data_IF_214705565903
#
_entry.id   IF_214705565903
#
_cell.length_a   1.000
_cell.length_b   1.000
_cell.length_c   1.000
_cell.angle_alpha   90.00
_cell.angle_beta   90.00
_cell.angle_gamma   90.00
#
_symmetry.space_group_name_H-M   'P 1'
#
loop_
_entity.id
_entity.type
_entity.pdbx_description
1 polymer ?
#
# COMPACT_ATOMS: atom_id res chain seq x y z
N UNK A 1 -37.11 -58.46 15.69
CA UNK A 1 -36.40 -57.54 16.20
C UNK A 1 -35.28 -57.63 14.67
N UNK A 2 -34.89 -58.94 14.25
CA UNK A 2 -33.98 -58.69 13.34
C UNK A 2 -34.49 -58.76 12.06
N UNK A 3 -35.32 -59.24 11.52
CA UNK A 3 -36.10 -58.82 10.33
C UNK A 3 -36.66 -57.40 10.02
N UNK A 4 -36.69 -56.69 10.93
CA UNK A 4 -37.24 -55.37 11.24
C UNK A 4 -36.40 -54.26 10.40
N UNK A 5 -34.87 -54.61 11.21
CA UNK A 5 -33.89 -54.18 11.09
C UNK A 5 -33.35 -54.22 9.61
N UNK A 6 -33.60 -55.58 9.01
CA UNK A 6 -33.02 -55.91 7.66
C UNK A 6 -34.07 -55.52 6.34
N UNK A 7 -35.40 -54.94 6.80
CA UNK A 7 -36.40 -54.76 6.05
C UNK A 7 -36.20 -52.83 6.06
N UNK A 8 -35.78 -52.38 6.66
CA UNK A 8 -35.73 -50.65 7.01
C UNK A 8 -34.00 -50.43 6.06
N UNK A 9 -32.93 -51.05 6.16
CA UNK A 9 -31.44 -51.12 5.43
C UNK A 9 -32.22 -51.88 4.09
N UNK A 10 -32.93 -52.28 3.79
CA UNK A 10 -33.14 -52.72 1.90
C UNK A 10 -34.25 -51.64 1.82
N UNK A 11 -34.59 -51.08 2.69
CA UNK A 11 -35.28 -49.85 2.24
C UNK A 11 -34.98 -48.23 1.77
N UNK A 12 -33.77 -48.07 2.58
CA UNK A 12 -32.85 -47.02 2.87
C UNK A 12 -31.38 -47.12 1.57
N UNK A 13 -31.49 -48.52 0.96
CA UNK A 13 -30.82 -48.92 0.15
C UNK A 13 -31.81 -48.45 -1.02
N UNK A 14 -32.54 -48.75 -1.23
CA UNK A 14 -33.52 -48.35 -2.32
C UNK A 14 -33.96 -46.87 -2.55
N UNK A 15 -33.92 -46.17 -1.58
CA UNK A 15 -34.19 -44.75 -1.31
C UNK A 15 -33.43 -44.20 -2.44
N UNK A 16 -33.74 -44.13 -3.58
CA UNK A 16 -32.90 -42.95 -4.68
C UNK A 16 -32.90 -41.67 -4.38
N UNK A 17 -33.84 -40.86 -2.87
CA UNK A 17 -33.42 -39.67 -2.72
C UNK A 17 -31.89 -39.45 -1.55
N UNK A 18 -31.32 -40.94 -1.08
CA UNK A 18 -30.14 -40.72 -0.51
C UNK A 18 -28.62 -40.44 -1.30
N UNK A 19 -28.63 -41.35 -2.68
CA UNK A 19 -28.12 -40.60 -3.62
C UNK A 19 -27.28 -39.51 -3.89
N UNK A 20 -28.72 -38.61 -4.00
CA UNK A 20 -28.62 -37.37 -4.44
C UNK A 20 -27.85 -36.34 -2.79
N UNK A 21 -28.16 -36.90 -1.70
CA UNK A 21 -27.72 -36.15 -0.28
C UNK A 21 -26.63 -37.11 -0.27
N UNK A 22 -25.99 -37.62 -0.66
CA UNK A 22 -24.22 -38.79 -0.70
C UNK A 22 -23.67 -37.64 -2.17
N UNK A 23 -23.92 -36.89 -3.03
CA UNK A 23 -23.48 -36.00 -4.41
C UNK A 23 -22.96 -35.07 -3.45
N UNK A 24 -24.11 -34.34 -3.03
CA UNK A 24 -24.48 -33.05 -2.29
C UNK A 24 -23.06 -33.18 -1.30
N UNK A 25 -23.12 -34.07 -0.27
CA UNK A 25 -22.12 -34.07 0.54
C UNK A 25 -20.75 -34.03 0.30
N UNK A 26 -20.51 -34.94 -1.08
CA UNK A 26 -19.32 -34.60 -1.43
C UNK A 26 -18.55 -33.36 -1.98
N UNK A 27 -19.96 -32.86 -2.99
CA UNK A 27 -19.72 -31.74 -3.58
C UNK A 27 -19.19 -30.37 -2.91
N UNK A 28 -20.58 -30.35 -1.85
CA UNK A 28 -20.43 -28.61 -1.28
C UNK A 28 -19.42 -28.70 -0.58
N UNK A 29 -18.40 -29.22 0.27
CA UNK A 29 -16.91 -28.23 1.07
C UNK A 29 -16.34 -28.11 -0.67
N UNK A 30 -16.61 -28.33 -1.63
CA UNK A 30 -15.55 -27.71 -2.61
C UNK A 30 -16.10 -26.50 -2.71
N UNK A 31 -17.51 -26.62 -3.15
CA UNK A 31 -18.32 -25.26 -3.59
C UNK A 31 -17.83 -23.71 -2.19
N UNK A 32 -17.99 -25.13 -0.83
CA UNK A 32 -17.86 -23.24 -0.07
C UNK A 32 -16.69 -23.46 0.10
N UNK A 33 -15.34 -23.94 -0.17
CA UNK A 33 -13.95 -23.61 -0.31
C UNK A 33 -14.28 -22.70 -1.66
N UNK A 34 -14.34 -23.01 -2.63
CA UNK A 34 -14.74 -21.84 -3.77
C UNK A 34 -14.92 -20.63 -3.66
N UNK A 35 -16.32 -20.23 -2.86
CA UNK A 35 -16.90 -19.29 -2.27
C UNK A 35 -16.06 -18.30 -1.29
N UNK A 36 -15.92 -18.68 -0.19
CA UNK A 36 -15.21 -18.53 1.13
C UNK A 36 -14.15 -17.85 0.30
N UNK A 37 -12.83 -19.23 -0.39
CA UNK A 37 -11.91 -18.78 -1.01
C UNK A 37 -11.59 -17.10 -2.21
N UNK A 38 -13.16 -17.59 -2.79
CA UNK A 38 -13.56 -16.34 -3.98
C UNK A 38 -13.61 -14.89 -3.03
N UNK A 39 -14.59 -14.84 -1.67
CA UNK A 39 -15.07 -13.83 -1.36
C UNK A 39 -13.46 -12.87 -0.51
N UNK A 40 -12.84 -13.55 -0.06
CA UNK A 40 -11.87 -13.39 0.88
C UNK A 40 -10.67 -12.88 -0.07
N UNK A 41 -10.72 -13.44 -1.27
CA UNK A 41 -9.33 -13.08 -2.45
C UNK A 41 -9.94 -11.55 -2.65
N UNK A 42 -11.02 -11.60 -3.22
CA UNK A 42 -12.23 -10.27 -3.75
C UNK A 42 -11.69 -8.88 -2.60
N UNK A 43 -12.22 -9.35 -1.21
CA UNK A 43 -11.75 -8.82 -0.41
C UNK A 43 -10.03 -8.25 -0.01
N UNK A 44 -9.47 -9.13 -0.11
CA UNK A 44 -7.76 -8.60 -0.53
C UNK A 44 -7.18 -7.46 -1.45
N UNK A 45 -8.02 -8.46 -2.83
CA UNK A 45 -7.77 -7.20 -3.78
C UNK A 45 -8.31 -5.82 -4.14
N UNK A 46 -9.54 -5.73 -3.33
CA UNK A 46 -10.25 -4.24 -3.21
C UNK A 46 -9.37 -3.82 -2.05
N UNK A 47 -8.78 -4.03 -1.11
CA UNK A 47 -7.94 -3.53 -0.07
C UNK A 47 -6.63 -3.35 -1.25
N UNK A 48 -6.09 -4.11 -1.47
CA UNK A 48 -5.15 -3.61 -2.34
C UNK A 48 -4.95 -2.54 -3.39
N UNK A 49 -6.23 -2.49 -4.46
CA UNK A 49 -6.75 -1.22 -4.78
C UNK A 49 -6.85 -0.10 -3.77
N UNK A 50 -7.49 0.09 -2.84
CA UNK A 50 -7.11 1.23 -1.91
C UNK A 50 -5.56 1.49 -1.20
N UNK A 51 -4.77 0.45 -1.24
CA UNK A 51 -3.06 0.19 -0.57
C UNK A 51 -2.74 1.52 -1.78
N UNK A 52 -2.98 1.03 -2.56
CA UNK A 52 -2.52 2.11 -4.21
C UNK A 52 -3.11 3.09 -3.69
N UNK A 53 -4.28 3.47 -3.94
CA UNK A 53 -4.87 4.55 -4.32
C UNK A 53 -4.04 5.74 -2.74
N UNK A 54 -3.66 5.14 -1.66
CA UNK A 54 -2.83 5.51 -0.84
C UNK A 54 -1.92 6.16 -0.77
N UNK A 55 -0.97 4.95 -1.43
CA UNK A 55 0.33 5.84 -1.71
C UNK A 55 0.37 6.52 -2.84
N UNK A 56 -0.62 6.82 -3.93
CA UNK A 56 -0.60 7.35 -4.29
C UNK A 56 -1.08 8.93 -4.08
N UNK A 57 -1.86 9.48 -3.34
CA UNK A 57 -2.72 10.40 -2.48
C UNK A 57 -1.59 10.98 -1.87
N UNK A 58 -0.83 10.17 -1.13
CA UNK A 58 0.45 10.55 -0.02
C UNK A 58 1.39 11.45 -0.88
N UNK A 59 2.15 10.37 -1.97
CA UNK A 59 2.93 10.96 -2.86
C UNK A 59 2.59 12.20 -3.77
N UNK A 60 1.12 12.47 -4.00
CA UNK A 60 0.80 13.74 -4.57
C UNK A 60 0.41 14.52 -3.64
N UNK A 61 -0.28 14.65 -2.58
CA UNK A 61 0.10 16.22 -1.54
C UNK A 61 1.12 16.13 -1.24
N UNK A 62 2.50 15.58 -1.20
CA UNK A 62 3.78 16.06 -1.08
C UNK A 62 4.29 16.54 -1.93
N UNK A 63 4.22 16.25 -2.93
CA UNK A 63 4.76 16.54 -4.01
C UNK A 63 4.43 18.20 -4.78
N UNK A 64 3.20 18.42 -3.87
CA UNK A 64 2.74 19.66 -4.78
C UNK A 64 3.18 20.92 -3.16
N UNK A 65 3.97 20.67 -2.70
CA UNK A 65 5.05 21.05 -1.84
C UNK A 65 6.08 21.33 -2.09
N UNK A 66 6.74 22.60 -1.85
CA UNK A 66 8.29 22.84 -1.97
C UNK A 66 8.47 22.44 -0.67
N UNK A 67 7.99 22.61 0.44
CA UNK A 67 9.30 22.72 1.40
C UNK A 67 7.84 22.01 2.84
N UNK A 68 8.02 21.13 3.77
CA UNK A 68 6.59 20.35 4.69
C UNK A 68 7.42 20.95 6.11
N UNK A 69 6.90 21.34 7.04
CA UNK A 69 7.48 21.38 8.92
C UNK A 69 6.98 19.38 9.23
N UNK A 70 7.39 19.49 10.24
CA UNK A 70 6.96 17.80 10.79
C UNK A 70 5.28 17.10 10.81
N UNK A 71 5.00 19.05 11.71
CA UNK A 71 3.26 19.09 11.95
C UNK A 71 2.51 18.62 10.58
N UNK A 72 2.52 19.28 9.32
CA UNK A 72 2.34 19.19 7.89
C UNK A 72 2.29 17.70 7.76
N UNK A 73 3.64 17.11 7.81
CA UNK A 73 4.09 15.50 7.31
C UNK A 73 2.85 15.01 8.24
N UNK A 74 3.13 15.15 9.20
CA UNK A 74 1.91 14.38 10.30
C UNK A 74 0.45 14.59 9.98
N UNK A 75 0.27 15.54 9.69
CA UNK A 75 -0.80 15.77 9.44
C UNK A 75 -1.20 15.05 7.59
N UNK A 76 -0.48 15.31 6.85
CA UNK A 76 -0.59 14.67 5.71
C UNK A 76 -0.99 12.81 5.92
N UNK A 77 -0.09 11.91 6.49
CA UNK A 77 0.01 10.74 6.56
C UNK A 77 -1.22 10.36 7.79
N UNK A 78 -1.56 11.17 8.10
CA UNK A 78 -2.72 10.75 9.33
C UNK A 78 -3.87 11.36 8.20
N UNK A 79 -4.27 11.90 7.59
CA UNK A 79 -5.03 12.55 6.60
C UNK A 79 -5.12 11.10 5.19
N UNK A 80 -4.49 10.91 4.70
CA UNK A 80 -4.07 9.67 4.27
C UNK A 80 -4.64 8.53 4.55
N UNK A 81 -5.06 8.16 5.57
CA UNK A 81 -5.43 6.77 6.12
C UNK A 81 -6.47 6.98 5.97
N UNK A 82 -7.26 8.03 5.40
CA UNK A 82 -9.05 8.09 5.68
C UNK A 82 -9.29 7.51 4.59
N UNK A 83 -8.46 6.97 3.23
CA UNK A 83 -8.63 6.75 1.99
C UNK A 83 -8.68 4.90 1.95
N UNK A 84 -8.23 4.78 3.22
CA UNK A 84 -8.39 3.37 3.43
C UNK A 84 -10.28 2.82 3.99
N UNK A 85 -11.09 3.90 4.12
CA UNK A 85 -12.41 3.51 4.49
C UNK A 85 -13.13 2.73 3.25
N UNK A 86 -13.55 1.91 3.52
CA UNK A 86 -14.24 1.57 4.75
C UNK A 86 -13.77 0.39 5.86
N UNK A 87 -12.26 0.35 5.65
CA UNK A 87 -11.37 -1.30 6.26
C UNK A 87 -10.54 -0.27 6.91
N UNK A 88 -10.56 -1.40 8.50
CA UNK A 88 -9.95 -0.64 9.37
C UNK A 88 -8.40 -0.30 9.06
N UNK A 89 -8.33 0.42 10.24
CA UNK A 89 -6.42 1.09 9.36
C UNK A 89 -5.82 0.35 11.06
N UNK A 90 -6.81 -0.14 12.29
CA UNK A 90 -6.00 -0.20 13.27
C UNK A 90 -6.89 -1.22 13.57
N UNK A 91 -6.65 -2.86 15.03
CA UNK A 91 -7.24 -3.43 15.55
C UNK A 91 -6.38 -3.53 16.85
N UNK A 92 -7.60 -3.04 18.11
CA UNK A 92 -7.22 -2.38 19.22
C UNK A 92 -5.89 -1.25 19.25
N UNK A 93 -4.64 -1.64 19.48
CA UNK A 93 -4.11 -1.00 19.95
C UNK A 93 -2.90 -1.24 18.42
N UNK A 94 -3.12 -2.39 17.71
CA UNK A 94 -2.30 -2.71 16.99
C UNK A 94 -2.68 -1.67 15.64
N UNK A 95 -1.04 -1.14 15.02
CA UNK A 95 -1.52 -0.39 13.05
C UNK A 95 -1.76 -1.74 12.40
N UNK A 96 -2.67 -2.08 11.35
CA UNK A 96 -2.67 -2.92 10.68
C UNK A 96 -1.85 -2.54 9.33
N UNK A 97 -1.94 -0.72 9.62
CA UNK A 97 -1.83 -0.06 7.91
C UNK A 97 -0.19 0.99 8.56
N UNK A 98 0.83 0.56 7.38
CA UNK A 98 2.34 1.49 7.76
C UNK A 98 2.38 2.46 6.63
N UNK A 99 2.50 3.75 6.39
CA UNK A 99 2.67 4.48 5.76
C UNK A 99 3.66 4.97 5.86
N UNK A 100 5.06 4.85 4.68
CA UNK A 100 6.34 5.66 4.62
C UNK A 100 6.57 6.36 3.66
N UNK A 101 7.21 7.52 3.67
CA UNK A 101 7.56 8.25 2.90
C UNK A 101 8.97 8.93 2.97
N UNK A 102 9.44 8.74 1.45
CA UNK A 102 10.84 9.18 1.42
C UNK A 102 11.33 9.85 0.49
N UNK A 103 12.22 11.17 0.63
CA UNK A 103 12.90 11.54 -0.99
C UNK A 103 13.65 10.78 -1.16
N UNK A 104 14.19 10.63 -2.36
CA UNK A 104 15.08 9.53 -3.16
C UNK A 104 16.09 10.79 -4.16
N UNK A 105 16.89 10.63 -4.22
CA UNK A 105 17.63 11.48 -5.05
C UNK A 105 18.83 10.90 -5.68
N UNK A 106 19.13 10.87 -6.83
CA UNK A 106 19.97 10.52 -7.72
C UNK A 106 21.53 11.36 -7.35
N UNK A 107 22.50 10.94 -7.98
CA UNK A 107 23.79 11.41 -8.13
C UNK A 107 24.01 11.70 -9.89
N UNK A 108 25.10 12.28 -10.05
CA UNK A 108 25.29 12.05 -12.18
C UNK A 108 25.60 10.83 -12.62
N UNK A 109 25.75 9.70 -11.50
CA UNK A 109 26.37 8.45 -11.95
C UNK A 109 24.73 7.78 -11.86
N UNK A 110 23.90 8.32 -11.12
CA UNK A 110 22.02 7.59 -11.30
C UNK A 110 22.43 6.99 -10.10
N UNK A 111 23.23 6.84 -8.81
CA UNK A 111 23.36 5.87 -7.35
C UNK A 111 21.97 6.74 -7.05
N UNK A 112 20.87 6.35 -6.41
CA UNK A 112 20.14 6.23 -5.71
C UNK A 112 20.11 6.53 -4.23
N UNK A 113 19.88 7.36 -3.30
CA UNK A 113 19.84 7.42 -2.36
C UNK A 113 18.84 8.20 -1.35
N UNK A 114 18.39 7.59 -0.23
CA UNK A 114 16.91 8.24 0.42
C UNK A 114 18.07 9.56 1.48
N UNK A 115 17.10 10.58 0.77
CA UNK A 115 17.63 12.02 1.62
C UNK A 115 16.71 12.54 3.34
N UNK A 116 15.59 11.95 2.98
CA UNK A 116 14.88 11.94 4.32
C UNK A 116 13.67 10.67 4.00
N UNK A 117 13.69 10.13 5.16
CA UNK A 117 12.24 9.13 5.11
C UNK A 117 11.39 9.76 6.64
N UNK A 118 9.99 9.68 6.40
CA UNK A 118 9.08 9.67 7.52
C UNK A 118 7.99 8.47 7.06
N UNK A 119 8.04 8.54 8.97
CA UNK A 119 6.70 6.48 8.47
C UNK A 119 5.52 7.06 9.75
N UNK A 120 4.51 6.65 10.17
CA UNK A 120 3.73 6.43 10.58
C UNK A 120 4.09 5.51 11.28
N UNK A 121 4.97 4.28 11.44
CA UNK A 121 5.37 3.24 12.23
C UNK A 121 6.54 3.72 12.73
N UNK A 122 6.76 3.41 13.86
CA UNK A 122 8.14 4.13 14.65
C UNK A 122 9.66 3.50 14.22
N UNK A 123 9.88 2.24 13.61
CA UNK A 123 10.75 1.79 12.79
C UNK A 123 10.61 1.42 11.20
N UNK A 124 9.40 2.26 10.33
CA UNK A 124 8.94 1.91 9.13
C UNK A 124 10.19 3.14 7.92
N UNK A 125 10.60 3.89 8.94
CA UNK A 125 11.21 5.12 7.86
C UNK A 125 12.59 4.17 7.72
N UNK A 126 12.95 4.77 6.35
CA UNK A 126 13.77 4.42 5.91
C UNK A 126 15.06 5.50 6.24
N UNK A 127 16.75 4.78 6.44
CA UNK A 127 17.77 5.01 6.88
C UNK A 127 17.86 6.47 5.90
N UNK A 128 18.45 7.71 6.12
CA UNK A 128 19.36 9.14 5.40
C UNK A 128 20.44 8.05 4.73
N UNK A 129 20.81 8.46 3.78
CA UNK A 129 22.07 8.09 2.75
C UNK A 129 21.48 6.36 2.79
N UNK A 130 20.69 6.15 2.98
CA UNK A 130 20.89 4.28 2.47
C UNK A 130 20.71 4.14 1.10
N UNK A 131 21.70 3.57 0.16
CA UNK A 131 21.24 3.40 -1.35
C UNK A 131 20.17 2.51 -1.83
N UNK A 132 19.33 2.85 -2.66
CA UNK A 132 18.08 2.27 -3.64
C UNK A 132 18.59 2.09 -5.21
N UNK A 133 17.79 1.32 -5.44
CA UNK A 133 18.10 0.34 -6.89
C UNK A 133 16.64 1.53 -7.36
N UNK A 134 16.52 2.09 -8.59
CA UNK A 134 15.54 2.89 -9.09
C UNK A 134 15.98 1.97 -10.58
N UNK A 135 14.31 1.71 -11.09
CA UNK A 135 13.95 0.87 -12.39
C UNK A 135 14.35 2.21 -13.25
N UNK A 136 15.31 1.46 -14.76
CA UNK A 136 15.94 2.26 -15.82
C UNK A 136 14.83 3.36 -16.08
N UNK A 137 13.93 3.84 -15.95
CA UNK A 137 12.93 4.47 -16.52
C UNK A 137 12.06 5.55 -15.51
N UNK A 138 12.82 6.42 -15.08
CA UNK A 138 12.42 7.53 -14.24
C UNK A 138 12.51 9.16 -14.45
N UNK A 139 13.66 8.99 -15.26
CA UNK A 139 13.75 10.35 -15.75
C UNK A 139 12.60 10.50 -17.23
N UNK A 140 12.38 11.95 -16.93
CA UNK A 140 11.77 12.36 -18.65
C UNK A 140 12.59 12.57 -19.58
N UNK A 141 12.96 11.86 -20.64
CA UNK A 141 13.88 12.54 -21.18
C UNK A 141 15.17 11.53 -22.19
N UNK A 142 15.79 10.68 -21.47
CA UNK A 142 16.97 10.00 -21.50
C UNK A 142 17.34 8.65 -20.58
N UNK A 143 17.89 7.56 -21.21
CA UNK A 143 18.34 6.53 -20.68
C UNK A 143 19.27 6.26 -18.90
N UNK A 144 18.83 7.91 -18.50
CA UNK A 144 19.90 7.36 -17.34
C UNK A 144 19.07 8.42 -16.07
N UNK A 145 18.95 8.01 -15.05
CA UNK A 145 18.14 8.24 -13.82
C UNK A 145 19.27 9.55 -13.32
N UNK A 146 19.77 10.26 -13.73
CA UNK A 146 20.82 11.09 -13.04
C UNK A 146 20.49 12.38 -12.38
N UNK A 147 21.16 12.72 -11.65
CA UNK A 147 20.27 14.30 -10.83
C UNK A 147 18.97 14.74 -10.80
N UNK A 148 18.42 13.49 -10.75
CA UNK A 148 17.09 13.75 -10.45
C UNK A 148 16.13 13.31 -8.53
N UNK A 149 15.44 14.06 -8.24
CA UNK A 149 14.62 13.67 -6.72
C UNK A 149 13.40 13.18 -7.50
N UNK A 150 13.18 12.35 -6.56
CA UNK A 150 11.49 11.67 -6.75
C UNK A 150 11.17 11.40 -5.43
N UNK A 151 9.68 11.43 -4.57
CA UNK A 151 9.08 11.21 -3.51
C UNK A 151 8.78 10.15 -3.67
N UNK A 152 8.96 8.91 -2.99
CA UNK A 152 9.18 7.53 -2.72
C UNK A 152 7.65 7.57 -1.96
N UNK A 153 6.52 7.04 -2.11
CA UNK A 153 5.28 6.97 -1.03
C UNK A 153 5.53 4.93 -1.30
N UNK A 154 5.01 4.71 0.14
CA UNK A 154 5.07 3.19 0.74
C UNK A 154 4.30 2.90 1.44
N UNK A 155 3.14 2.44 1.18
CA UNK A 155 2.21 1.58 2.44
C UNK A 155 1.86 0.40 2.01
N UNK A 156 1.96 -0.39 2.91
CA UNK A 156 1.61 -1.24 3.75
C UNK A 156 0.42 -1.83 4.32
N UNK A 157 -0.20 -2.36 4.49
CA UNK A 157 -1.00 -3.27 5.12
C UNK A 157 -1.32 -4.99 5.23
N UNK A 158 -1.56 -4.95 6.81
CA UNK A 158 -1.76 -6.61 7.30
C UNK A 158 -3.22 -7.01 7.46
N UNK A 159 -3.43 -7.76 6.21
CA UNK A 159 -4.25 -8.10 5.37
C UNK A 159 -4.71 -9.58 6.47
N UNK A 160 -5.65 -9.88 6.95
CA UNK A 160 -6.13 -10.58 8.23
C UNK A 160 -7.47 -11.41 7.25
N UNK A 161 -7.50 -12.77 6.64
CA UNK A 161 -8.78 -13.07 6.76
C UNK A 161 -9.75 -13.07 7.27
N UNK A 162 -11.19 -12.85 6.54
CA UNK A 162 -12.00 -13.22 8.51
C UNK A 162 -12.34 -14.35 8.13
N UNK A 163 -12.43 -15.56 7.54
CA UNK A 163 -12.71 -16.73 7.28
C UNK A 163 -11.66 -17.53 6.58
N UNK A 164 -10.92 -18.99 7.65
CA UNK A 164 -9.96 -19.49 6.68
C UNK A 164 -8.88 -18.89 7.29
N UNK A 165 -8.18 -18.11 8.46
CA UNK A 165 -7.25 -17.22 8.89
C UNK A 165 -6.26 -18.18 9.13
N UNK A 166 -6.58 -19.19 9.90
CA UNK A 166 -5.93 -20.60 10.37
C UNK A 166 -4.96 -21.57 9.50
N UNK A 167 -5.64 -20.72 8.12
CA UNK A 167 -5.41 -21.57 6.81
C UNK A 167 -3.72 -20.86 5.99
N UNK A 168 -4.45 -19.50 6.09
CA UNK A 168 -3.74 -18.43 5.25
C UNK A 168 -2.70 -17.33 5.58
N UNK A 169 -2.88 -17.06 7.05
CA UNK A 169 -2.22 -16.42 8.05
C UNK A 169 -2.80 -14.94 7.44
N UNK A 170 -1.60 -14.15 8.18
CA UNK A 170 -2.32 -12.88 7.71
C UNK A 170 -0.99 -12.31 6.55
N UNK A 171 -1.73 -11.86 5.31
CA UNK A 171 -0.68 -11.64 4.28
C UNK A 171 -0.83 -10.08 4.20
N UNK A 172 0.53 -9.97 4.23
CA UNK A 172 0.93 -7.81 3.57
C UNK A 172 0.56 -7.67 2.25
N UNK A 173 -0.14 -7.01 1.80
CA UNK A 173 -0.58 -6.17 0.87
C UNK A 173 0.63 -4.79 1.09
N UNK A 174 0.81 -4.53 -0.21
CA UNK A 174 1.82 -3.23 -0.35
C UNK A 174 2.19 -2.89 -1.57
N UNK A 175 2.43 -1.45 -1.52
CA UNK A 175 2.46 -1.12 -2.81
C UNK A 175 3.43 0.31 -2.70
N UNK A 176 4.37 0.72 -3.45
CA UNK A 176 4.86 1.84 -3.67
C UNK A 176 4.94 2.73 -5.15
N UNK A 177 5.41 3.91 -4.73
CA UNK A 177 4.23 4.77 -6.17
C UNK A 177 5.79 5.87 -5.66
N UNK A 178 6.06 6.43 -7.28
CA UNK A 178 7.13 7.34 -7.05
C UNK A 178 6.68 8.62 -8.05
N UNK A 179 6.66 10.06 -7.93
CA UNK A 179 6.35 10.45 -8.59
C UNK A 179 7.58 12.15 -8.26
N UNK A 180 7.65 12.92 -9.19
CA UNK A 180 8.50 13.83 -9.19
C UNK A 180 8.24 15.03 -8.53
N UNK A 181 8.45 15.63 -7.66
CA UNK A 181 7.89 16.89 -7.12
C UNK A 181 7.30 17.56 -8.30
N UNK A 182 6.09 17.98 -7.78
CA UNK A 182 5.36 19.10 -8.96
C UNK A 182 6.22 20.52 -8.98
N UNK A 183 6.41 20.84 -7.68
CA UNK A 183 6.74 22.03 -7.70
C UNK A 183 8.09 22.07 -6.39
N UNK A 184 9.05 22.57 -6.83
CA UNK A 184 10.60 22.59 -5.86
C UNK A 184 10.87 24.11 -6.04
N UNK A 185 12.09 24.21 -4.80
CA UNK A 185 12.25 25.58 -5.20
C UNK A 185 13.86 25.60 -5.93
N UNK A 186 14.34 24.47 -6.67
CA UNK A 186 15.67 24.40 -7.02
C UNK A 186 14.90 23.81 -8.62
N UNK A 187 16.14 25.02 -9.09
CA UNK A 187 15.91 24.80 -11.07
C UNK A 187 17.52 24.31 -11.48
N UNK A 188 17.41 23.83 -12.83
CA UNK A 188 18.42 22.90 -13.50
C UNK A 188 19.87 23.65 -13.44
N UNK A 189 19.81 24.88 -13.18
CA UNK A 189 20.69 26.15 -13.19
C UNK A 189 20.92 26.36 -11.68
N UNK A 190 20.75 25.97 -10.71
CA UNK A 190 21.11 26.16 -9.42
C UNK A 190 21.46 25.09 -8.85
N UNK A 191 22.47 24.59 -8.49
CA UNK A 191 23.61 23.22 -7.78
C UNK A 191 23.31 22.40 -6.66
N UNK A 192 23.41 21.23 -7.39
CA UNK A 192 23.47 20.29 -5.88
C UNK A 192 23.28 20.57 -4.54
N UNK A 193 22.20 20.07 -3.81
CA UNK A 193 21.48 19.03 -3.67
C UNK A 193 20.49 19.20 -4.91
N UNK A 194 19.55 18.15 -5.00
CA UNK A 194 18.86 17.50 -6.31
C UNK A 194 18.06 18.38 -6.71
N UNK A 195 17.61 18.21 -8.24
CA UNK A 195 17.14 19.11 -9.18
C UNK A 195 15.30 19.55 -8.94
N UNK A 196 15.14 18.51 -8.50
CA UNK A 196 13.42 18.92 -7.80
C UNK A 196 12.76 18.13 -6.72
N UNK A 197 13.83 19.20 -5.04
CA UNK A 197 13.72 18.29 -4.07
C UNK A 197 12.27 19.19 -3.47
N UNK A 198 12.01 18.53 -2.44
CA UNK A 198 10.79 18.46 -1.17
C UNK A 198 11.86 18.49 0.36
N UNK A 199 11.74 19.70 0.64
CA UNK A 199 12.57 20.14 1.65
C UNK A 199 11.91 19.63 3.03
N UNK A 200 12.80 18.78 3.30
CA UNK A 200 11.86 17.90 5.05
C UNK A 200 12.91 17.61 6.10
N UNK A 201 12.80 18.35 7.21
CA UNK A 201 12.14 19.03 7.88
C UNK A 201 12.10 20.16 7.19
N UNK A 202 11.43 20.99 7.29
CA UNK A 202 11.54 22.62 6.49
C UNK A 202 11.04 23.11 8.27
N UNK A 203 12.00 24.75 8.46
CA UNK A 203 11.16 25.79 9.49
C UNK A 203 9.95 26.08 8.96
N UNK A 204 9.20 26.44 7.51
CA UNK A 204 8.64 27.23 7.36
C UNK A 204 7.91 25.92 6.20
N UNK A 205 6.48 26.02 5.71
CA UNK A 205 5.92 25.61 4.69
C UNK A 205 6.00 26.54 3.80
N UNK A 206 5.81 26.35 2.45
CA UNK A 206 6.08 26.84 1.38
C UNK A 206 5.11 25.66 0.06
N UNK A 207 4.07 26.64 -0.32
CA UNK A 207 3.35 25.41 -1.16
C UNK A 207 3.36 25.82 -2.54
N UNK A 208 3.20 25.24 -3.75
CA UNK A 208 3.51 25.51 -5.01
C UNK A 208 2.95 26.93 -5.24
N UNK A 209 2.09 27.49 -4.85
CA UNK A 209 1.35 28.49 -5.63
C UNK A 209 1.74 29.73 -5.19
N UNK A 210 2.18 29.58 -3.64
CA UNK A 210 2.99 30.67 -2.89
C UNK A 210 4.23 30.64 -3.51
N UNK A 211 5.24 29.85 -3.95
CA UNK A 211 6.65 29.73 -4.62
C UNK A 211 6.34 30.31 -5.64
N UNK A 212 5.58 30.00 -6.34
CA UNK A 212 5.07 30.28 -8.31
C UNK A 212 4.77 31.62 -8.36
N UNK A 213 3.82 31.65 -7.29
CA UNK A 213 3.35 33.42 -8.18
C UNK A 213 3.40 34.51 -7.25
N UNK A 214 3.83 34.28 -5.57
CA UNK A 214 3.85 34.89 -5.05
C UNK A 214 5.60 35.36 -4.34
N UNK A 215 6.40 34.11 -5.08
CA UNK A 215 7.69 34.48 -4.68
C UNK A 215 8.14 34.96 -3.46
N UNK A 216 7.08 33.83 -2.40
CA UNK A 216 7.41 34.15 -0.96
C UNK A 216 7.54 32.62 -0.23
N UNK A 217 8.42 32.36 0.43
CA UNK A 217 8.28 31.57 1.57
C UNK A 217 8.36 32.08 2.84
#
# INVERSE_FOLDING_TARGET
MISTLSSRARHMLSDVRGVAATEFAIVTPFMLLLYIGGVELGNGLAMNVKVSATAHSVADMITQNTALTTTQMDGILAAATATMAPYPIKNGNTSLMTITVSEVSTDASGNATVRWSKSTSASGARTVGQAMTLSSFTAPGGTSNANISLILSEVSYDYTPNLGFTIAGTVKLSDSYYLFPRCSTNGPATLKPPYYDVKYPATSTCTCVQHLQKKTC
#
